data_IF_472188111672
#
_entry.id   IF_472188111672
#
_cell.length_a   1.000
_cell.length_b   1.000
_cell.length_c   1.000
_cell.angle_alpha   90.00
_cell.angle_beta   90.00
_cell.angle_gamma   90.00
#
_symmetry.space_group_name_H-M   'P 1'
#
loop_
_entity.id
_entity.type
_entity.pdbx_description
1 polymer ?
#
# COMPACT_ATOMS: atom_id res chain seq x y z
N UNK A 1 -23.42 -7.94 -82.23
CA UNK A 1 -23.43 -9.22 -83.56
C UNK A 1 -23.89 -8.36 -84.82
N UNK A 2 -23.08 -8.70 -85.85
CA UNK A 2 -22.84 -8.10 -87.11
C UNK A 2 -24.18 -8.34 -87.94
N UNK A 3 -24.74 -9.73 -87.34
CA UNK A 3 -26.22 -10.04 -88.04
C UNK A 3 -27.01 -10.37 -87.06
N UNK A 4 -28.51 -10.30 -86.87
CA UNK A 4 -29.26 -10.63 -86.25
C UNK A 4 -29.77 -12.00 -86.41
N UNK A 5 -30.90 -12.59 -85.73
CA UNK A 5 -31.65 -13.85 -86.22
C UNK A 5 -32.50 -12.98 -86.84
N UNK A 6 -33.05 -12.32 -86.86
CA UNK A 6 -34.17 -11.30 -87.84
C UNK A 6 -33.80 -11.30 -88.99
N UNK A 7 -32.33 -10.81 -89.02
CA UNK A 7 -31.40 -10.87 -90.39
C UNK A 7 -31.27 -11.87 -91.18
N UNK A 8 -30.74 -13.45 -90.82
CA UNK A 8 -31.43 -14.75 -90.68
C UNK A 8 -32.08 -15.20 -91.27
N UNK A 9 -33.34 -14.81 -91.07
CA UNK A 9 -35.10 -15.11 -91.17
C UNK A 9 -35.31 -14.29 -92.46
N UNK A 10 -35.07 -13.04 -92.75
CA UNK A 10 -34.89 -11.93 -94.06
C UNK A 10 -34.36 -12.00 -95.25
N UNK A 11 -33.18 -12.87 -95.15
CA UNK A 11 -32.13 -13.15 -96.03
C UNK A 11 -33.04 -14.00 -97.43
N UNK A 12 -32.81 -13.02 -98.58
CA UNK A 12 -33.59 -13.65 -99.70
C UNK A 12 -32.09 -13.63 -100.69
N UNK A 13 -32.08 -14.77 -101.15
CA UNK A 13 -30.59 -15.27 -102.28
C UNK A 13 -31.04 -15.23 -103.67
N UNK A 14 -30.33 -14.88 -104.40
CA UNK A 14 -30.58 -14.78 -105.95
C UNK A 14 -30.65 -15.87 -106.41
N UNK A 15 -31.73 -16.08 -107.44
CA UNK A 15 -31.79 -17.45 -108.42
C UNK A 15 -31.12 -17.94 -109.70
N UNK A 16 -30.07 -19.01 -109.35
CA UNK A 16 -29.35 -19.62 -110.24
C UNK A 16 -30.09 -20.98 -111.21
N UNK A 17 -29.60 -20.43 -112.50
CA UNK A 17 -30.24 -22.14 -112.90
C UNK A 17 -29.30 -23.21 -112.27
N UNK A 18 -30.27 -24.34 -111.74
CA UNK A 18 -29.57 -25.73 -111.36
C UNK A 18 -29.32 -25.04 -109.19
N UNK A 19 -29.44 -24.42 -109.03
CA UNK A 19 -29.54 -23.72 -107.46
C UNK A 19 -30.00 -24.82 -106.40
N UNK A 20 -30.00 -25.14 -105.00
CA UNK A 20 -30.69 -25.15 -104.00
C UNK A 20 -32.22 -25.24 -104.03
N UNK A 21 -33.10 -25.93 -103.23
CA UNK A 21 -34.48 -26.05 -102.84
C UNK A 21 -34.63 -24.83 -102.37
N UNK A 22 -35.24 -23.93 -102.31
CA UNK A 22 -36.14 -22.91 -101.92
C UNK A 22 -36.42 -23.55 -100.38
N UNK A 23 -37.48 -24.23 -100.42
CA UNK A 23 -38.42 -24.67 -99.15
C UNK A 23 -37.08 -25.00 -97.95
N UNK A 24 -36.40 -25.90 -98.33
CA UNK A 24 -35.72 -26.61 -97.38
C UNK A 24 -34.32 -25.29 -97.00
N UNK A 25 -33.88 -24.53 -98.10
CA UNK A 25 -33.11 -23.43 -97.43
C UNK A 25 -33.99 -22.78 -96.08
N UNK A 26 -35.28 -22.30 -96.62
CA UNK A 26 -36.03 -21.78 -95.42
C UNK A 26 -36.07 -22.27 -94.47
N UNK A 27 -36.66 -23.63 -94.29
CA UNK A 27 -36.65 -24.21 -93.26
C UNK A 27 -34.91 -24.44 -92.34
N UNK A 28 -33.62 -24.72 -92.85
CA UNK A 28 -32.67 -24.45 -92.47
C UNK A 28 -32.60 -22.99 -91.88
N UNK A 29 -33.27 -21.98 -92.51
CA UNK A 29 -32.72 -20.38 -92.40
C UNK A 29 -33.46 -20.48 -90.52
N UNK A 30 -34.95 -20.74 -90.81
CA UNK A 30 -35.56 -20.90 -89.82
C UNK A 30 -35.05 -21.44 -88.21
N UNK A 31 -34.65 -22.38 -88.74
CA UNK A 31 -34.16 -23.29 -87.47
C UNK A 31 -32.77 -22.43 -87.12
N UNK A 32 -31.86 -22.21 -87.76
CA UNK A 32 -30.85 -21.37 -87.43
C UNK A 32 -31.33 -20.21 -86.59
N UNK A 33 -32.23 -19.46 -87.29
CA UNK A 33 -32.43 -18.23 -86.86
C UNK A 33 -32.67 -18.40 -85.36
N UNK A 34 -34.00 -19.58 -84.74
CA UNK A 34 -34.19 -19.79 -83.52
C UNK A 34 -32.81 -20.30 -82.51
N UNK A 35 -32.16 -20.96 -82.91
CA UNK A 35 -30.58 -21.35 -82.31
C UNK A 35 -29.64 -20.24 -82.18
N UNK A 36 -29.81 -19.26 -82.99
CA UNK A 36 -29.19 -17.63 -82.79
C UNK A 36 -29.41 -16.86 -81.91
N UNK A 37 -31.27 -16.95 -81.99
CA UNK A 37 -31.63 -16.28 -80.90
C UNK A 37 -31.76 -17.03 -79.34
N UNK A 38 -31.39 -18.30 -79.21
CA UNK A 38 -31.50 -19.16 -78.11
C UNK A 38 -29.70 -18.74 -77.54
N UNK A 39 -28.79 -18.87 -78.30
CA UNK A 39 -27.68 -18.77 -78.31
C UNK A 39 -27.73 -17.04 -77.86
N UNK A 40 -27.86 -16.00 -78.29
CA UNK A 40 -27.79 -14.60 -77.96
C UNK A 40 -28.72 -14.38 -76.63
N UNK A 41 -29.64 -14.90 -76.17
CA UNK A 41 -30.35 -15.40 -74.87
C UNK A 41 -29.36 -16.29 -74.05
N UNK A 42 -29.01 -17.25 -74.03
CA UNK A 42 -28.06 -17.30 -73.48
C UNK A 42 -26.62 -16.87 -73.27
N UNK A 43 -26.20 -16.15 -74.29
CA UNK A 43 -24.89 -15.10 -73.80
C UNK A 43 -25.76 -14.25 -73.24
N UNK A 44 -26.29 -13.59 -73.05
CA UNK A 44 -27.02 -12.59 -71.78
C UNK A 44 -26.98 -12.82 -70.37
N UNK A 45 -27.92 -13.88 -70.48
CA UNK A 45 -28.13 -14.66 -69.59
C UNK A 45 -26.66 -14.85 -68.73
N UNK A 46 -25.23 -15.22 -69.36
CA UNK A 46 -24.47 -15.60 -68.93
C UNK A 46 -23.54 -14.62 -68.33
N UNK A 47 -23.90 -13.34 -69.49
CA UNK A 47 -23.19 -11.88 -69.07
C UNK A 47 -23.49 -11.51 -67.55
N UNK A 48 -24.73 -11.47 -67.47
CA UNK A 48 -25.49 -11.22 -66.19
C UNK A 48 -24.97 -12.23 -65.03
N UNK A 49 -25.05 -13.32 -65.41
CA UNK A 49 -24.21 -14.12 -63.97
C UNK A 49 -23.25 -13.72 -63.73
N UNK A 50 -22.47 -13.91 -64.91
CA UNK A 50 -21.10 -13.05 -64.56
C UNK A 50 -20.80 -11.63 -64.07
N UNK A 51 -21.71 -10.70 -64.49
CA UNK A 51 -21.54 -9.37 -63.89
C UNK A 51 -22.17 -9.51 -62.54
N UNK A 52 -23.43 -10.45 -62.06
CA UNK A 52 -23.06 -10.34 -60.33
C UNK A 52 -22.24 -11.39 -60.06
N UNK A 53 -21.75 -12.47 -59.87
CA UNK A 53 -20.71 -13.05 -59.19
C UNK A 53 -19.75 -12.37 -59.54
N UNK A 54 -19.00 -11.76 -60.41
CA UNK A 54 -18.01 -10.45 -59.81
C UNK A 54 -18.46 -9.49 -59.20
N UNK A 55 -19.50 -9.21 -59.15
CA UNK A 55 -20.15 -7.39 -57.73
C UNK A 55 -19.63 -8.37 -56.64
N UNK A 56 -20.35 -9.66 -56.25
CA UNK A 56 -20.34 -9.97 -55.37
C UNK A 56 -18.61 -10.32 -55.07
N UNK A 57 -17.97 -10.98 -55.54
CA UNK A 57 -16.35 -11.34 -55.24
C UNK A 57 -16.14 -10.07 -55.17
N UNK A 58 -16.30 -8.84 -55.38
CA UNK A 58 -15.81 -7.62 -55.09
C UNK A 58 -16.17 -7.05 -53.55
N UNK A 59 -17.36 -7.07 -53.83
CA UNK A 59 -18.34 -6.99 -52.48
C UNK A 59 -17.48 -7.63 -51.00
N UNK A 60 -16.93 -9.16 -51.37
CA UNK A 60 -16.67 -10.19 -50.67
C UNK A 60 -15.32 -9.56 -50.00
N UNK A 61 -14.01 -9.19 -51.45
CA UNK A 61 -13.12 -8.51 -51.38
C UNK A 61 -12.74 -7.36 -50.34
N UNK A 62 -13.84 -6.76 -50.44
CA UNK A 62 -14.34 -5.27 -49.51
C UNK A 62 -14.38 -5.58 -48.15
N UNK A 63 -15.12 -6.55 -47.77
CA UNK A 63 -15.44 -7.22 -46.53
C UNK A 63 -14.46 -7.83 -46.19
N UNK A 64 -13.18 -8.61 -46.21
CA UNK A 64 -12.11 -9.43 -46.23
C UNK A 64 -11.18 -8.10 -46.21
N UNK A 65 -10.78 -7.31 -46.89
CA UNK A 65 -10.12 -6.11 -46.46
C UNK A 65 -10.15 -5.29 -45.01
N UNK A 66 -11.66 -5.41 -45.05
CA UNK A 66 -11.83 -4.36 -43.69
C UNK A 66 -12.12 -5.25 -42.62
N UNK A 67 -11.97 -6.56 -42.56
CA UNK A 67 -11.84 -7.45 -41.50
C UNK A 67 -10.19 -7.85 -41.01
N UNK A 68 -9.50 -7.84 -42.30
CA UNK A 68 -7.88 -7.38 -42.10
C UNK A 68 -7.59 -6.06 -41.24
N UNK A 69 -8.26 -5.08 -41.78
CA UNK A 69 -7.61 -3.99 -40.88
C UNK A 69 -8.27 -3.99 -39.64
N UNK A 70 -8.74 -4.21 -39.61
CA UNK A 70 -9.98 -4.56 -37.95
C UNK A 70 -8.42 -5.13 -37.24
N UNK A 71 -8.54 -6.74 -37.59
CA UNK A 71 -7.95 -7.41 -36.91
C UNK A 71 -6.18 -6.97 -36.30
N UNK A 72 -5.84 -6.24 -37.68
CA UNK A 72 -4.40 -5.99 -37.55
C UNK A 72 -4.39 -4.35 -36.58
N UNK A 73 -5.48 -3.70 -36.85
CA UNK A 73 -5.92 -2.74 -35.49
C UNK A 73 -5.70 -3.14 -34.03
N UNK A 74 -6.60 -4.73 -33.74
CA UNK A 74 -6.73 -4.75 -32.86
C UNK A 74 -5.60 -5.62 -32.38
N UNK A 75 -4.37 -6.24 -32.96
CA UNK A 75 -3.29 -6.95 -32.84
C UNK A 75 -2.40 -5.09 -32.98
N UNK A 76 -2.34 -4.62 -33.00
CA UNK A 76 -1.36 -3.57 -32.72
C UNK A 76 -1.56 -3.02 -31.85
N UNK A 77 -3.01 -3.00 -31.37
CA UNK A 77 -3.57 -2.33 -29.92
C UNK A 77 -3.33 -3.26 -28.82
N UNK A 78 -3.15 -4.38 -29.31
CA UNK A 78 -2.99 -5.25 -28.34
C UNK A 78 -1.75 -5.44 -27.57
N UNK A 79 -0.98 -5.25 -28.60
CA UNK A 79 0.85 -5.11 -28.61
C UNK A 79 0.93 -3.66 -27.85
N UNK A 80 0.64 -2.94 -28.37
CA UNK A 80 0.81 -1.58 -27.87
C UNK A 80 0.20 -1.15 -26.02
N UNK A 81 -0.87 -2.02 -25.64
CA UNK A 81 -1.33 -2.40 -24.56
C UNK A 81 -0.35 -3.06 -23.88
N UNK A 82 0.11 -3.93 -24.28
CA UNK A 82 0.85 -4.74 -23.16
C UNK A 82 2.96 -4.47 -23.12
N UNK A 83 3.18 -3.24 -24.69
CA UNK A 83 4.09 -2.79 -24.09
C UNK A 83 4.16 -1.48 -23.40
N UNK A 84 2.72 -0.86 -23.42
CA UNK A 84 2.39 0.49 -22.24
C UNK A 84 2.37 -0.39 -21.05
N UNK A 85 1.97 -1.48 -20.87
CA UNK A 85 1.78 -1.93 -19.26
C UNK A 85 3.05 -2.33 -18.57
N UNK A 86 3.97 -3.04 -19.95
CA UNK A 86 5.53 -3.50 -19.27
C UNK A 86 6.15 -2.41 -18.79
N UNK A 87 5.89 -1.08 -19.65
CA UNK A 87 6.85 0.09 -19.39
C UNK A 87 6.43 0.88 -17.92
N UNK A 88 5.10 0.96 -17.90
CA UNK A 88 4.39 1.21 -16.49
C UNK A 88 4.82 -0.06 -15.43
N UNK A 89 4.79 -1.36 -15.34
CA UNK A 89 5.05 -2.10 -14.49
C UNK A 89 6.66 -1.73 -13.89
N UNK A 90 7.63 -1.95 -15.21
CA UNK A 90 9.02 -1.26 -15.00
C UNK A 90 9.28 0.22 -13.99
N UNK A 91 8.11 1.02 -14.52
CA UNK A 91 8.31 2.67 -13.99
C UNK A 91 8.02 2.30 -12.72
N UNK A 92 6.69 1.54 -11.82
CA UNK A 92 6.28 0.99 -11.03
C UNK A 92 7.31 0.76 -9.82
N UNK A 93 7.93 0.03 -10.27
CA UNK A 93 9.26 -1.37 -9.77
C UNK A 93 10.50 -0.38 -9.06
N UNK A 94 10.75 0.98 -10.80
CA UNK A 94 11.60 1.95 -9.92
C UNK A 94 10.97 2.47 -9.32
N UNK A 95 9.56 3.20 -9.26
CA UNK A 95 9.61 4.11 -8.07
C UNK A 95 9.32 3.61 -6.65
N UNK A 96 9.38 2.14 -6.61
CA UNK A 96 8.92 1.64 -5.45
C UNK A 96 10.19 1.34 -4.70
N UNK A 97 11.30 1.21 -5.52
CA UNK A 97 12.69 1.00 -4.86
C UNK A 97 13.66 2.46 -4.68
N UNK A 98 13.19 3.42 -5.38
CA UNK A 98 13.76 4.78 -4.71
C UNK A 98 12.95 4.87 -3.63
N UNK A 99 11.44 4.81 -3.38
CA UNK A 99 10.58 5.46 -2.26
C UNK A 99 11.34 4.42 -1.14
N UNK A 100 11.57 2.68 -1.18
CA UNK A 100 12.40 2.01 -0.47
C UNK A 100 13.61 2.50 0.21
N UNK A 101 14.63 3.02 -0.85
CA UNK A 101 15.81 2.97 -0.64
C UNK A 101 15.62 4.34 0.39
N UNK A 102 14.74 5.51 -0.15
CA UNK A 102 14.44 7.14 0.94
C UNK A 102 13.76 6.61 2.03
N UNK A 103 13.53 5.59 2.59
CA UNK A 103 12.55 5.81 3.34
C UNK A 103 13.44 4.59 4.30
N UNK A 104 14.64 4.11 3.63
CA UNK A 104 15.40 3.73 4.56
C UNK A 104 16.74 4.45 4.87
N UNK A 105 17.03 5.20 4.05
CA UNK A 105 17.61 6.35 4.24
C UNK A 105 17.27 7.37 5.33
N UNK A 106 16.22 7.54 5.22
CA UNK A 106 15.63 8.49 6.60
C UNK A 106 15.29 7.51 7.33
N UNK A 107 14.97 6.43 7.86
CA UNK A 107 15.19 5.23 8.77
C UNK A 107 16.51 5.29 9.44
N UNK A 108 17.72 5.64 8.60
CA UNK A 108 19.18 5.00 8.72
C UNK A 108 19.51 6.86 9.43
N UNK A 109 19.38 7.81 9.00
CA UNK A 109 18.96 8.74 9.75
C UNK A 109 18.69 8.98 10.55
N UNK A 110 17.01 8.94 10.94
CA UNK A 110 16.38 8.93 12.66
C UNK A 110 17.14 8.03 13.46
N UNK A 111 17.87 6.90 13.39
CA UNK A 111 18.96 6.15 13.97
C UNK A 111 19.90 6.65 14.83
N UNK A 112 20.38 6.82 13.39
CA UNK A 112 21.33 8.09 13.89
C UNK A 112 21.15 9.07 14.78
N UNK A 113 20.22 9.78 14.91
CA UNK A 113 19.83 10.98 15.32
C UNK A 113 19.57 10.77 17.24
N UNK A 114 19.03 9.63 17.07
CA UNK A 114 18.31 9.23 18.55
C UNK A 114 19.67 8.28 18.69
N UNK A 115 20.26 7.53 18.30
CA UNK A 115 21.84 7.73 18.91
C UNK A 115 22.74 8.89 19.62
N UNK A 116 22.83 9.52 18.49
CA UNK A 116 23.44 10.90 19.00
C UNK A 116 22.79 11.72 19.99
N UNK A 117 21.72 11.62 20.41
CA UNK A 117 20.69 12.63 21.00
C UNK A 117 20.87 11.40 22.54
N UNK A 118 21.14 10.60 22.43
CA UNK A 118 21.28 9.11 23.71
C UNK A 118 22.95 9.45 24.52
N UNK A 119 23.73 9.77 23.31
CA UNK A 119 25.03 9.92 23.42
C UNK A 119 25.37 11.27 24.22
N UNK A 120 24.54 12.53 23.34
CA UNK A 120 24.43 13.96 24.05
C UNK A 120 23.70 13.44 25.58
N UNK A 121 22.66 13.20 25.60
CA UNK A 121 21.93 12.75 27.16
C UNK A 121 22.88 11.96 28.00
N UNK A 122 23.39 11.33 27.75
CA UNK A 122 24.57 10.03 28.38
C UNK A 122 25.61 11.12 29.18
N UNK A 123 26.19 12.41 27.89
CA UNK A 123 27.40 13.02 28.52
C UNK A 123 27.15 14.07 29.33
N UNK A 124 25.48 14.49 29.72
CA UNK A 124 25.19 15.56 30.18
C UNK A 124 25.03 15.01 31.23
N UNK A 125 24.71 13.83 31.17
CA UNK A 125 24.38 13.19 33.04
C UNK A 125 25.69 12.42 33.48
N UNK A 126 26.60 12.59 32.95
CA UNK A 126 27.91 12.52 33.66
C UNK A 126 28.43 13.59 33.73
N UNK A 127 28.14 14.28 33.04
CA UNK A 127 28.69 15.53 34.18
C UNK A 127 28.13 16.04 35.02
N UNK A 128 26.43 16.04 35.04
CA UNK A 128 25.48 16.60 36.11
C UNK A 128 26.42 15.23 37.31
N UNK A 129 26.30 14.35 36.77
CA UNK A 129 26.80 13.70 37.92
C UNK A 129 28.44 13.65 38.86
N UNK A 130 29.26 14.40 37.84
CA UNK A 130 30.57 14.52 38.46
C UNK A 130 30.91 15.68 39.12
N UNK A 131 29.39 16.59 38.60
CA UNK A 131 29.25 17.76 39.09
C UNK A 131 28.66 17.72 40.81
N UNK A 132 28.22 16.56 41.12
CA UNK A 132 27.35 16.26 42.21
C UNK A 132 28.18 15.54 42.83
N UNK A 133 29.03 14.69 42.67
CA UNK A 133 29.89 13.77 43.36
C UNK A 133 31.02 14.91 43.52
N UNK A 134 31.83 15.67 42.90
CA UNK A 134 32.15 16.74 43.34
C UNK A 134 32.00 18.13 44.61
N UNK A 135 30.62 17.94 44.64
CA UNK A 135 29.91 19.29 45.68
C UNK A 135 30.01 18.25 46.86
N UNK A 136 29.45 16.51 46.83
CA UNK A 136 29.21 15.88 47.72
C UNK A 136 30.30 15.71 48.47
N UNK A 137 31.66 15.45 47.98
CA UNK A 137 32.87 15.74 48.23
C UNK A 137 33.68 16.92 49.35
N UNK A 138 33.17 17.96 48.50
CA UNK A 138 33.60 19.35 49.17
C UNK A 138 32.61 19.05 50.67
N UNK A 139 31.57 18.87 50.81
CA UNK A 139 30.58 18.68 51.50
C UNK A 139 30.84 17.77 52.79
N UNK A 140 31.61 16.63 52.43
CA UNK A 140 32.27 15.64 52.87
C UNK A 140 33.48 16.79 53.74
N UNK A 141 34.18 16.76 53.14
CA UNK A 141 35.64 17.76 53.36
C UNK A 141 35.21 18.39 54.60
N UNK A 142 34.04 19.01 54.41
CA UNK A 142 33.63 20.69 55.51
C UNK A 142 32.82 20.19 56.60
N UNK A 143 32.48 18.95 56.28
CA UNK A 143 31.65 18.11 58.36
C UNK A 143 32.87 17.99 58.50
N UNK A 144 34.05 17.19 58.18
CA UNK A 144 34.96 16.61 58.40
C UNK A 144 35.88 17.59 58.93
N UNK A 145 36.40 18.67 58.54
CA UNK A 145 36.83 20.07 59.24
C UNK A 145 36.04 20.55 60.33
N UNK A 146 34.47 20.16 60.56
CA UNK A 146 33.56 20.91 61.63
C UNK A 146 34.15 19.71 62.65
N UNK A 147 34.12 18.56 62.29
CA UNK A 147 34.48 17.53 63.50
C UNK A 147 35.57 17.78 64.06
N UNK A 148 36.84 17.94 63.38
CA UNK A 148 38.17 18.22 63.74
C UNK A 148 38.04 19.46 64.38
N UNK A 149 37.43 20.43 63.97
CA UNK A 149 37.22 21.90 64.82
C UNK A 149 36.73 21.50 66.26
N UNK A 150 35.51 20.80 66.26
CA UNK A 150 34.84 20.33 67.70
C UNK A 150 35.70 19.45 68.68
N UNK A 151 36.55 18.03 68.10
CA UNK A 151 37.72 17.86 68.57
C UNK A 151 38.40 18.83 69.09
N UNK A 152 39.35 19.44 68.76
CA UNK A 152 40.27 20.49 69.08
C UNK A 152 39.02 21.39 69.97
N UNK A 153 38.46 22.01 69.92
CA UNK A 153 37.25 22.70 71.23
C UNK A 153 37.35 21.90 72.29
N UNK A 154 36.67 20.42 71.71
CA UNK A 154 36.93 19.42 73.24
C UNK A 154 38.50 19.36 74.02
N UNK A 155 39.19 19.41 73.40
CA UNK A 155 40.61 19.16 73.82
C UNK A 155 40.97 20.14 74.56
N UNK A 156 40.75 21.41 73.90
CA UNK A 156 41.06 22.97 74.29
C UNK A 156 40.31 22.47 76.02
N UNK A 157 38.45 22.86 75.89
CA UNK A 157 38.09 22.55 76.86
C UNK A 157 38.62 22.22 78.21
N UNK A 158 38.80 20.64 77.74
CA UNK A 158 39.36 19.51 78.45
C UNK A 158 40.18 19.86 79.59
N UNK A 159 41.50 20.61 78.58
CA UNK A 159 42.77 20.97 79.05
C UNK A 159 42.38 22.46 79.98
N UNK A 160 41.53 23.04 79.37
CA UNK A 160 40.99 24.52 80.18
C UNK A 160 40.65 23.90 81.40
N UNK A 161 39.55 22.78 81.85
CA UNK A 161 38.97 22.04 83.31
C UNK A 161 40.24 21.73 83.76
N UNK A 162 40.85 20.88 83.26
CA UNK A 162 42.18 20.14 83.84
C UNK A 162 42.92 21.37 84.72
N UNK A 163 43.56 22.77 83.90
CA UNK A 163 43.82 23.44 84.52
C UNK A 163 43.22 24.80 85.27
N UNK A 164 41.97 24.62 85.17
CA UNK A 164 41.05 25.55 86.29
C UNK A 164 41.44 24.45 87.28
N UNK A 165 41.05 23.17 87.83
CA UNK A 165 41.01 21.68 88.68
C UNK A 165 42.52 22.14 89.49
N UNK A 166 43.40 22.36 88.44
CA UNK A 166 45.15 22.33 89.15
C UNK A 166 45.36 23.81 89.90
N UNK A 167 44.66 24.66 88.85
CA UNK A 167 45.05 25.72 89.71
C UNK A 167 43.63 26.51 91.32
N UNK A 168 42.94 25.54 91.41
CA UNK A 168 41.80 25.06 92.41
C UNK A 168 42.35 24.03 93.34
N UNK A 169 42.96 23.09 93.37
CA UNK A 169 43.88 22.46 94.00
C UNK A 169 45.19 22.71 94.21
N UNK A 170 45.64 23.99 93.81
CA UNK A 170 47.00 24.68 94.10
C UNK A 170 46.54 25.74 94.80
N UNK A 171 45.26 26.11 94.94
CA UNK A 171 44.33 27.66 95.61
C UNK A 171 44.57 26.67 97.12
N UNK A 172 45.76 27.70 98.25
CA UNK A 172 46.33 27.38 99.27
C UNK A 172 44.20 27.39 100.05
N UNK A 173 44.34 26.51 101.14
CA UNK A 173 43.39 26.26 101.83
C UNK A 173 42.69 27.72 102.78
N UNK A 174 43.30 28.95 102.21
CA UNK A 174 43.45 30.32 103.21
C UNK A 174 41.81 31.00 103.07
N UNK A 175 41.22 31.05 101.57
CA UNK A 175 40.46 31.58 101.32
C UNK A 175 38.78 31.23 101.93
N UNK A 176 38.61 30.27 103.02
CA UNK A 176 37.43 30.01 103.34
C UNK A 176 37.20 31.08 104.90
N UNK A 177 38.57 31.38 105.24
CA UNK A 177 38.70 31.77 106.42
C UNK A 177 38.73 33.39 106.20
N UNK A 178 39.10 34.07 104.99
CA UNK A 178 38.80 35.27 104.79
C UNK A 178 37.57 36.08 104.43
N UNK A 179 36.83 34.61 103.74
CA UNK A 179 35.09 35.72 103.38
C UNK A 179 34.29 35.02 105.15
N UNK A 180 35.04 34.40 105.86
CA UNK A 180 34.26 34.51 107.47
C UNK A 180 34.99 35.91 108.11
N UNK A 181 35.89 35.96 107.80
CA UNK A 181 36.50 37.60 108.61
C UNK A 181 35.54 38.97 107.71
N UNK A 182 34.79 38.77 106.61
CA UNK A 182 34.69 40.04 105.82
C UNK A 182 33.12 39.95 105.97
N UNK A 183 32.19 39.37 106.29
CA UNK A 183 30.93 39.00 106.63
C UNK A 183 30.45 39.74 108.25
N UNK A 184 32.13 39.97 109.05
CA UNK A 184 30.96 40.62 110.58
C UNK A 184 31.51 42.16 110.62
N UNK A 185 31.65 42.57 109.92
CA UNK A 185 31.62 44.34 109.41
C UNK A 185 30.60 44.53 108.13
N UNK A 186 29.79 44.58 108.58
CA UNK A 186 28.78 45.99 108.88
C UNK A 186 29.01 47.53 108.12
N UNK A 187 28.37 47.83 107.25
CA UNK A 187 27.21 48.29 107.82
C UNK A 187 25.91 49.20 106.32
N UNK A 188 24.55 48.78 106.30
CA UNK A 188 23.87 49.74 105.45
C UNK A 188 23.69 50.77 105.43
N UNK A 189 24.18 52.02 104.59
CA UNK A 189 23.03 53.20 104.11
C UNK A 189 22.58 53.31 102.13
N UNK A 190 21.34 54.00 102.38
CA UNK A 190 20.27 54.11 101.23
C UNK A 190 20.37 55.55 101.05
N UNK A 191 20.35 56.06 100.53
CA UNK A 191 19.40 55.84 98.93
C UNK A 191 19.59 56.37 97.35
N UNK A 192 18.14 56.16 96.76
CA UNK A 192 17.77 56.70 95.57
C UNK A 192 17.51 57.82 94.98
N UNK A 193 17.52 59.01 94.16
CA UNK A 193 17.11 58.06 92.66
C UNK A 193 17.92 58.71 91.37
N UNK A 194 17.15 57.88 90.09
CA UNK A 194 17.30 58.35 88.49
C UNK A 194 17.51 59.86 88.28
N UNK A 195 17.62 60.03 86.78
CA UNK A 195 17.63 58.91 85.32
C UNK A 195 18.38 59.88 84.38
N UNK A 196 18.31 58.96 83.13
CA UNK A 196 18.32 59.48 81.77
C UNK A 196 20.28 59.51 81.18
N UNK A 197 20.86 58.98 80.32
CA UNK A 197 20.39 59.24 78.89
C UNK A 197 21.31 57.96 77.76
N UNK A 198 20.90 57.34 77.24
CA UNK A 198 20.88 56.84 75.62
C UNK A 198 22.05 56.54 74.88
N UNK A 199 22.39 55.31 74.81
CA UNK A 199 21.91 54.76 72.93
C UNK A 199 22.25 53.56 73.19
N UNK A 200 20.89 53.04 72.32
CA UNK A 200 20.81 52.70 71.03
C UNK A 200 21.99 52.19 70.01
N UNK A 201 21.56 51.22 69.55
CA UNK A 201 20.82 49.87 68.73
C UNK A 201 20.60 48.72 69.07
N UNK A 202 19.29 47.80 69.42
CA UNK A 202 18.31 47.54 67.93
C UNK A 202 19.08 46.65 66.63
N UNK A 203 18.56 45.28 66.69
CA UNK A 203 17.82 44.91 66.15
C UNK A 203 17.35 43.39 66.74
N UNK A 204 16.59 42.83 67.49
CA UNK A 204 16.15 41.48 67.42
C UNK A 204 15.74 41.00 66.07
N UNK A 205 15.45 39.70 65.75
CA UNK A 205 14.03 39.10 65.53
C UNK A 205 14.56 37.66 64.92
N UNK A 206 14.68 36.93 65.99
CA UNK A 206 13.80 36.07 66.64
C UNK A 206 13.06 35.08 65.57
N UNK A 207 13.58 33.97 65.42
CA UNK A 207 12.60 32.69 64.64
C UNK A 207 11.52 32.69 65.32
N UNK A 208 10.05 32.08 65.08
CA UNK A 208 9.10 31.11 65.60
C UNK A 208 8.58 30.18 64.52
N UNK A 209 8.24 29.15 65.05
CA UNK A 209 8.06 27.86 63.93
C UNK A 209 6.34 27.40 63.84
N UNK A 210 6.18 27.26 62.61
CA UNK A 210 5.34 25.87 62.88
C UNK A 210 4.18 25.90 62.52
N UNK A 211 3.58 25.40 61.29
CA UNK A 211 2.78 24.28 61.39
C UNK A 211 1.71 24.60 60.81
N UNK A 212 0.33 24.41 59.71
CA UNK A 212 -0.74 23.12 59.94
C UNK A 212 -2.09 23.78 59.84
N UNK A 213 -2.24 23.48 58.23
CA UNK A 213 -3.81 22.64 58.09
C UNK A 213 -4.85 23.98 57.33
N UNK A 214 -5.76 23.41 56.74
CA UNK A 214 -6.15 22.71 55.55
C UNK A 214 -8.02 23.42 55.71
N UNK A 215 -8.59 22.82 54.94
CA UNK A 215 -10.18 24.03 54.40
C UNK A 215 -9.82 25.05 53.73
N UNK A 216 -10.19 25.07 52.48
CA UNK A 216 -11.17 24.60 51.78
C UNK A 216 -12.34 25.61 50.49
N UNK A 217 -13.06 24.81 49.56
CA UNK A 217 -13.70 25.40 48.31
C UNK A 217 -12.74 26.65 47.41
N UNK A 218 -13.75 25.74 46.27
CA UNK A 218 -13.82 26.28 44.94
C UNK A 218 -14.54 27.69 45.31
N UNK A 219 -13.88 28.94 43.42
CA UNK A 219 -15.23 28.55 42.49
C UNK A 219 -14.48 28.97 41.56
N UNK A 220 -15.10 28.46 40.35
CA UNK A 220 -15.28 28.74 38.86
C UNK A 220 -14.35 29.95 38.20
N UNK A 221 -14.36 30.10 36.54
CA UNK A 221 -13.51 30.39 35.72
C UNK A 221 -13.71 32.06 35.31
N UNK A 222 -12.91 32.55 34.15
CA UNK A 222 -13.28 32.50 33.06
C UNK A 222 -12.13 32.00 31.80
N UNK A 223 -12.55 31.46 30.84
CA UNK A 223 -13.06 31.63 29.64
C UNK A 223 -12.14 32.32 28.83
N UNK A 224 -11.58 31.85 27.36
CA UNK A 224 -11.37 32.75 26.09
C UNK A 224 -11.41 31.79 25.55
N UNK A 225 -12.58 32.54 24.30
CA UNK A 225 -12.84 31.59 23.17
C UNK A 225 -11.80 31.63 22.03
N UNK A 226 -11.72 29.99 21.29
CA UNK A 226 -12.26 30.27 20.06
C UNK A 226 -11.53 30.88 18.76
N UNK A 227 -11.02 30.30 17.54
CA UNK A 227 -11.67 29.30 16.64
C UNK A 227 -10.43 28.35 16.26
N UNK A 228 -11.10 27.58 15.60
CA UNK A 228 -11.90 27.04 14.63
C UNK A 228 -12.38 25.33 14.22
N UNK A 229 -13.31 24.82 14.00
CA UNK A 229 -14.06 23.25 13.73
C UNK A 229 -13.41 22.91 13.14
N UNK A 230 -13.23 21.34 12.81
CA UNK A 230 -13.39 19.97 12.05
C UNK A 230 -14.25 19.99 11.66
N UNK A 231 -14.63 19.59 10.40
CA UNK A 231 -15.59 18.76 10.29
C UNK A 231 -15.56 17.40 9.31
N UNK A 232 -16.23 16.58 9.16
CA UNK A 232 -15.66 14.92 8.36
C UNK A 232 -16.98 14.94 7.64
N UNK A 233 -17.08 14.26 6.97
CA UNK A 233 -18.27 13.34 5.92
C UNK A 233 -17.95 12.94 4.41
N UNK A 234 -18.39 11.80 3.81
CA UNK A 234 -18.15 10.72 3.69
C UNK A 234 -17.94 10.10 2.06
N UNK A 235 -17.34 9.64 1.77
CA UNK A 235 -16.65 8.71 0.30
C UNK A 235 -18.36 8.27 -0.41
N UNK A 236 -18.26 8.14 -1.60
CA UNK A 236 -19.25 7.41 -2.46
C UNK A 236 -18.66 8.40 -4.09
N UNK A 237 -18.46 7.17 -4.93
CA UNK A 237 -18.16 7.73 -6.07
C UNK A 237 -19.93 7.78 -7.07
N UNK A 238 -19.86 8.61 -7.88
CA UNK A 238 -21.35 8.82 -8.85
C UNK A 238 -20.94 8.96 -10.36
N UNK A 239 -21.97 7.70 -10.90
CA UNK A 239 -22.02 8.01 -12.49
C UNK A 239 -22.32 9.36 -12.91
N UNK A 240 -21.63 9.27 -14.24
CA UNK A 240 -21.24 10.88 -15.16
C UNK A 240 -22.80 11.40 -15.31
N UNK A 241 -22.89 12.69 -15.01
CA UNK A 241 -24.27 13.38 -15.58
C UNK A 241 -23.23 14.06 -16.87
N UNK A 242 -24.51 13.64 -17.72
CA UNK A 242 -24.63 14.92 -19.30
C UNK A 242 -24.22 16.48 -18.62
N UNK A 243 -23.47 17.31 -19.18
CA UNK A 243 -23.78 18.46 -19.34
C UNK A 243 -24.20 19.51 -20.62
N UNK A 244 -25.13 19.11 -20.79
CA UNK A 244 -25.56 19.97 -22.38
C UNK A 244 -25.46 21.37 -22.17
N UNK A 245 -24.81 22.12 -23.13
CA UNK A 245 -24.75 23.39 -23.32
C UNK A 245 -26.19 24.13 -23.58
N UNK A 246 -26.79 25.46 -23.26
CA UNK A 246 -27.96 25.92 -23.92
C UNK A 246 -28.08 26.06 -24.86
N UNK A 247 -28.85 25.80 -25.74
CA UNK A 247 -29.16 26.31 -26.86
C UNK A 247 -29.06 25.53 -28.42
N UNK A 248 -29.59 24.52 -28.63
CA UNK A 248 -29.81 23.10 -29.39
C UNK A 248 -31.65 22.91 -28.99
N UNK A 249 -32.62 23.23 -29.91
CA UNK A 249 -34.23 23.25 -30.09
C UNK A 249 -34.02 21.27 -30.60
N UNK A 250 -34.97 20.53 -30.22
CA UNK A 250 -34.43 18.90 -31.34
C UNK A 250 -35.73 19.27 -32.38
N UNK A 251 -35.31 18.63 -33.76
CA UNK A 251 -36.15 18.46 -34.66
C UNK A 251 -37.25 17.50 -34.91
N UNK A 252 -38.56 18.11 -35.09
CA UNK A 252 -39.74 17.26 -34.78
C UNK A 252 -39.68 16.26 -35.82
N UNK A 253 -39.00 14.86 -35.74
CA UNK A 253 -39.27 13.97 -37.12
C UNK A 253 -38.71 12.51 -37.08
N UNK A 254 -38.50 12.24 -35.33
CA UNK A 254 -38.18 10.69 -35.24
C UNK A 254 -39.95 9.88 -34.97
N UNK A 255 -39.89 8.83 -35.59
CA UNK A 255 -41.40 8.47 -35.86
C UNK A 255 -41.43 7.51 -34.07
N UNK A 256 -42.56 7.50 -33.57
CA UNK A 256 -42.86 6.88 -31.59
C UNK A 256 -42.54 5.17 -31.79
N UNK A 257 -41.74 4.89 -30.99
CA UNK A 257 -42.11 3.47 -31.00
C UNK A 257 -42.41 3.28 -29.41
N UNK A 258 -43.67 2.41 -29.79
CA UNK A 258 -44.30 1.49 -28.64
C UNK A 258 -43.70 1.03 -27.36
N UNK A 259 -44.51 1.34 -26.32
CA UNK A 259 -43.75 0.66 -25.42
C UNK A 259 -44.09 -0.51 -24.58
N UNK A 260 -42.85 -1.73 -24.81
CA UNK A 260 -43.20 -2.91 -24.41
C UNK A 260 -43.87 -2.96 -23.04
N UNK A 261 -43.92 -3.95 -22.87
CA UNK A 261 -44.85 -4.63 -21.58
C UNK A 261 -44.48 -4.22 -19.99
N UNK A 262 -45.70 -3.73 -19.38
CA UNK A 262 -45.45 -2.64 -18.00
C UNK A 262 -44.74 -4.10 -16.84
N UNK A 263 -43.55 -3.26 -15.99
CA UNK A 263 -42.73 -4.15 -15.23
C UNK A 263 -43.43 -2.72 -14.35
N UNK A 264 -44.49 -3.75 -13.61
CA UNK A 264 -45.08 -3.74 -12.58
C UNK A 264 -44.03 -3.48 -11.23
N UNK A 265 -43.94 -1.84 -10.55
CA UNK A 265 -43.34 -1.97 -9.01
C UNK A 265 -43.57 -2.83 -8.03
N UNK A 266 -42.42 -3.58 -7.63
CA UNK A 266 -42.59 -4.61 -6.89
C UNK A 266 -43.34 -3.73 -5.49
N UNK A 267 -44.76 -3.30 -4.85
CA UNK A 267 -44.89 -2.77 -3.64
C UNK A 267 -44.72 -3.83 -2.08
N UNK A 268 -43.44 -3.14 -1.67
CA UNK A 268 -43.14 -3.58 -0.14
C UNK A 268 -43.01 -2.17 0.16
N UNK A 269 -43.35 -1.75 1.02
CA UNK A 269 -43.00 -0.17 1.67
C UNK A 269 -42.71 -0.71 2.65
N UNK A 270 -41.11 -1.11 3.00
CA UNK A 270 -40.11 -1.31 4.04
C UNK A 270 -38.91 -1.33 4.36
N UNK A 271 -38.33 -0.90 3.09
CA UNK A 271 -36.57 -1.28 2.80
C UNK A 271 -36.45 0.08 3.15
N UNK A 272 -36.26 1.01 4.00
CA UNK A 272 -35.10 2.39 4.41
C UNK A 272 -34.35 1.19 4.74
N UNK A 273 -32.96 2.11 4.56
CA UNK A 273 -31.35 1.66 4.38
C UNK A 273 -30.86 2.22 5.66
N UNK A 274 -31.75 1.70 6.84
CA UNK A 274 -30.99 2.04 8.29
C UNK A 274 -31.23 1.08 9.48
N UNK A 275 -32.07 0.16 9.15
CA UNK A 275 -32.72 -1.15 10.06
C UNK A 275 -32.14 -2.19 9.65
N UNK A 276 -30.97 -2.72 10.72
CA UNK A 276 -30.27 -3.87 10.01
C UNK A 276 -31.39 -5.25 10.95
N UNK A 277 -32.09 -6.62 10.27
CA UNK A 277 -32.50 -6.99 10.94
C UNK A 277 -31.68 -8.13 12.44
N UNK A 278 -32.15 -7.54 13.46
CA UNK A 278 -31.21 -8.54 14.54
C UNK A 278 -31.12 -9.82 14.99
N UNK A 279 -32.03 -10.58 13.65
CA UNK A 279 -31.71 -12.09 13.07
C UNK A 279 -30.55 -12.09 12.45
N UNK A 280 -29.80 -11.66 11.66
CA UNK A 280 -28.83 -11.94 10.72
C UNK A 280 -27.22 -11.53 11.58
N UNK A 281 -27.15 -11.12 12.56
CA UNK A 281 -26.12 -10.66 13.36
C UNK A 281 -25.38 -11.99 14.21
N UNK A 282 -24.81 -12.75 13.05
CA UNK A 282 -23.71 -13.81 13.37
C UNK A 282 -22.94 -13.81 14.71
N UNK A 283 -23.59 -15.01 15.71
CA UNK A 283 -23.23 -15.24 17.04
C UNK A 283 -21.55 -16.09 16.22
N UNK A 284 -20.51 -15.84 16.87
CA UNK A 284 -19.20 -16.40 16.70
C UNK A 284 -19.17 -17.11 17.96
N UNK A 285 -19.00 -18.38 17.03
CA UNK A 285 -19.20 -19.59 17.92
C UNK A 285 -17.72 -20.17 18.56
N UNK A 286 -18.25 -21.15 19.99
CA UNK A 286 -16.36 -20.74 20.57
C UNK A 286 -15.77 -21.48 19.96
N UNK A 287 -14.19 -21.03 19.95
CA UNK A 287 -13.39 -21.17 19.34
C UNK A 287 -12.51 -22.80 19.38
N UNK A 288 -12.79 -23.13 18.82
CA UNK A 288 -11.90 -24.77 18.61
C UNK A 288 -10.59 -24.74 18.41
N UNK A 289 -9.75 -24.72 19.50
CA UNK A 289 -8.37 -24.82 18.80
C UNK A 289 -7.97 -26.09 17.70
N UNK A 290 -7.58 -25.77 16.67
CA UNK A 290 -6.69 -26.35 15.88
C UNK A 290 -5.65 -27.72 16.28
N UNK A 291 -6.22 -29.17 16.07
CA UNK A 291 -5.28 -29.67 17.03
C UNK A 291 -3.48 -29.40 16.20
N UNK A 292 -2.87 -29.36 16.60
CA UNK A 292 -1.37 -29.24 16.08
C UNK A 292 -1.00 -30.14 15.32
N UNK A 293 -1.03 -30.47 14.20
CA UNK A 293 -0.32 -31.58 13.30
C UNK A 293 0.64 -32.56 13.69
N UNK A 294 1.28 -33.27 14.16
CA UNK A 294 2.16 -34.08 14.33
C UNK A 294 2.88 -33.79 13.32
N UNK A 295 4.82 -33.61 13.61
CA UNK A 295 5.46 -33.79 12.19
C UNK A 295 5.69 -35.05 11.98
N UNK A 296 5.12 -35.41 10.86
CA UNK A 296 5.34 -37.00 10.38
C UNK A 296 6.47 -36.88 9.98
N UNK A 297 7.72 -38.07 10.80
CA UNK A 297 8.93 -38.19 10.82
C UNK A 297 9.05 -39.31 9.50
N UNK A 298 9.16 -39.45 8.48
CA UNK A 298 9.00 -40.49 7.89
C UNK A 298 10.65 -41.88 8.02
N UNK A 299 10.60 -42.74 8.47
CA UNK A 299 11.98 -43.56 8.80
C UNK A 299 12.80 -43.90 7.24
N UNK A 300 14.06 -43.69 7.66
CA UNK A 300 14.82 -43.52 6.72
C UNK A 300 14.78 -45.14 6.37
N UNK A 301 14.75 -45.45 4.90
CA UNK A 301 14.57 -46.60 4.54
C UNK A 301 15.98 -46.87 3.81
N UNK A 302 16.87 -48.16 4.30
CA UNK A 302 18.13 -48.14 4.03
C UNK A 302 18.18 -48.45 2.48
N UNK A 303 19.22 -47.98 2.11
CA UNK A 303 20.09 -47.92 0.62
C UNK A 303 20.44 -49.45 0.48
N UNK A 304 19.95 -50.07 -0.62
CA UNK A 304 20.94 -51.53 -1.19
C UNK A 304 20.12 -52.48 -0.83
N UNK A 305 18.86 -53.20 -1.55
CA UNK A 305 18.86 -54.55 -1.80
C UNK A 305 18.81 -54.82 -3.23
N UNK A 306 19.97 -56.05 -4.00
CA UNK A 306 20.48 -56.49 -4.80
C UNK A 306 19.12 -56.93 -5.72
N UNK A 307 18.99 -56.91 -7.18
CA UNK A 307 17.61 -57.23 -7.64
C UNK A 307 18.64 -57.81 -9.04
N UNK A 308 18.11 -59.35 -9.47
CA UNK A 308 19.08 -59.50 -10.51
C UNK A 308 18.38 -59.62 -11.84
N UNK A 309 18.82 -60.15 -13.04
CA UNK A 309 18.49 -59.53 -14.19
C UNK A 309 17.34 -59.81 -14.81
N UNK A 310 15.92 -58.87 -14.81
CA UNK A 310 14.63 -59.72 -15.77
C UNK A 310 13.95 -57.71 -16.06
N UNK A 311 14.66 -58.40 -17.55
CA UNK A 311 14.33 -57.12 -18.47
C UNK A 311 13.33 -58.26 -19.36
N UNK A 312 12.06 -57.30 -19.68
CA UNK A 312 11.45 -57.42 -21.00
C UNK A 312 11.52 -56.09 -22.13
N UNK A 313 12.77 -56.09 -23.09
CA UNK A 313 13.19 -55.58 -24.13
C UNK A 313 11.70 -54.59 -24.27
N UNK A 314 11.54 -53.40 -24.37
CA UNK A 314 10.91 -52.66 -24.67
C UNK A 314 11.50 -51.85 -26.44
N UNK A 315 10.65 -52.09 -27.11
CA UNK A 315 10.98 -51.88 -28.33
C UNK A 315 10.76 -50.48 -28.69
N UNK A 316 11.81 -49.66 -29.79
CA UNK A 316 11.83 -48.48 -30.46
C UNK A 316 10.71 -48.45 -31.34
N UNK A 317 10.23 -46.87 -31.53
CA UNK A 317 9.49 -46.28 -32.19
C UNK A 317 9.96 -46.47 -33.83
N UNK A 318 9.66 -46.89 -34.75
CA UNK A 318 9.87 -46.35 -35.97
C UNK A 318 9.91 -45.15 -36.81
N UNK A 319 10.57 -44.69 -37.38
CA UNK A 319 10.56 -43.53 -38.15
C UNK A 319 9.61 -43.07 -39.08
N UNK A 320 9.06 -41.69 -39.35
CA UNK A 320 8.08 -41.63 -40.40
C UNK A 320 8.58 -41.45 -41.60
N UNK A 321 7.76 -41.98 -42.26
CA UNK A 321 7.90 -42.06 -43.97
C UNK A 321 6.97 -41.00 -44.68
N UNK A 322 8.04 -40.07 -45.42
CA UNK A 322 6.63 -38.79 -46.68
C UNK A 322 6.32 -39.84 -47.31
N UNK A 323 4.83 -39.18 -48.04
CA UNK A 323 3.86 -39.73 -48.81
C UNK A 323 5.26 -39.30 -50.00
N UNK A 324 5.92 -40.47 -51.00
CA UNK A 324 6.02 -39.96 -52.58
C UNK A 324 7.68 -40.79 -52.36
N UNK A 325 7.67 -42.00 -52.51
CA UNK A 325 8.84 -43.24 -53.53
C UNK A 325 8.36 -44.36 -53.67
N UNK A 326 8.33 -44.51 -54.40
CA UNK A 326 7.81 -45.87 -55.24
C UNK A 326 8.57 -46.98 -54.76
N UNK A 327 7.68 -48.46 -53.96
CA UNK A 327 8.55 -49.78 -54.40
C UNK A 327 9.13 -49.98 -55.66
N UNK A 328 10.35 -50.45 -55.58
CA UNK A 328 11.13 -51.29 -56.51
C UNK A 328 11.54 -52.62 -55.44
N UNK A 329 11.05 -53.55 -56.16
CA UNK A 329 11.06 -55.14 -55.81
C UNK A 329 12.55 -55.39 -55.87
N UNK A 330 12.91 -56.35 -54.92
CA UNK A 330 14.55 -56.73 -54.95
C UNK A 330 14.25 -58.21 -55.01
N UNK A 331 14.83 -59.12 -56.00
CA UNK A 331 14.41 -60.49 -55.76
C UNK A 331 15.41 -60.90 -55.16
N UNK A 332 15.25 -62.56 -54.75
CA UNK A 332 15.51 -63.68 -54.19
C UNK A 332 16.63 -64.20 -55.18
N UNK A 333 17.95 -63.68 -54.21
CA UNK A 333 19.45 -64.37 -55.27
C UNK A 333 18.92 -66.15 -55.29
N UNK A 334 19.77 -66.62 -57.01
CA UNK A 334 19.78 -67.67 -56.95
C UNK A 334 21.30 -68.02 -57.14
N UNK A 335 21.65 -67.74 -55.95
CA UNK A 335 23.65 -68.20 -56.40
C UNK A 335 24.39 -68.93 -55.28
N UNK A 336 23.25 -69.59 -54.32
CA UNK A 336 24.32 -70.14 -53.27
C UNK A 336 23.66 -71.29 -53.01
N UNK A 337 23.36 -72.05 -54.36
CA UNK A 337 23.29 -73.70 -54.62
C UNK A 337 24.82 -74.28 -55.72
N UNK A 338 25.76 -74.29 -55.07
CA UNK A 338 27.01 -75.09 -55.18
C UNK A 338 27.56 -75.84 -53.98
#
# INVERSE_FOLDING_TARGET
>A
MKISALDIRQKTFEKAFRGLDKDEVQAFLNTLSQQWERMGDENRELRLKLEHATQEVQKMREVESSLYRTLKTAEDTGNSITEQAQRDAELRVREAQLKAEQLLADARQKARSVVDDAYKQAEKTIAEMQTEVNLLGQEHQRLEGVLEGLVRDLQHLATDALDKVEKSRNRPKSSMAAILSRAASVKVNKPEPSPEADSAMLVHTSATSSAAAVNGARPSAPAVGATSAAERAPIGPQPGAYNPKPGQQPDPGAPAQTPGPDIQPNRTPDENPGRVDPSRIHEPGPATVPNPVEPRVEPIAPDIQPVGPGHPEITQPSPATHPGMQKAEAEKSFFDEI
#
